data_IF_135052241604
#
_entry.id   IF_135052241604
#
_cell.length_a   1.000
_cell.length_b   1.000
_cell.length_c   1.000
_cell.angle_alpha   90.00
_cell.angle_beta   90.00
_cell.angle_gamma   90.00
#
_symmetry.space_group_name_H-M   'P 1'
#
loop_
_entity.id
_entity.type
_entity.pdbx_description
1 polymer ?
#
# COMPACT_ATOMS: atom_id res chain seq x y z
N UNK A 1 28.06 -41.94 14.00
CA UNK A 1 26.38 -40.99 14.56
C UNK A 1 27.11 -39.73 14.76
N UNK A 2 27.45 -38.62 13.35
CA UNK A 2 27.62 -38.06 13.09
C UNK A 2 26.76 -37.52 12.22
N UNK A 3 25.52 -37.12 12.55
CA UNK A 3 24.01 -36.59 12.21
C UNK A 3 23.71 -35.16 12.51
N UNK A 4 24.43 -34.51 13.17
CA UNK A 4 23.90 -33.21 13.70
C UNK A 4 24.66 -31.88 12.95
N UNK A 5 25.41 -31.98 12.29
CA UNK A 5 26.03 -30.23 11.62
C UNK A 5 25.82 -30.28 10.13
N UNK A 6 24.86 -30.73 9.48
CA UNK A 6 24.17 -30.45 8.45
C UNK A 6 23.15 -29.69 7.69
N UNK A 7 22.92 -29.46 9.17
CA UNK A 7 20.99 -28.50 9.46
C UNK A 7 21.51 -27.16 9.80
N UNK A 8 21.98 -26.54 9.94
CA UNK A 8 22.96 -25.21 10.34
C UNK A 8 23.59 -24.39 9.38
N UNK A 9 23.75 -25.15 8.02
CA UNK A 9 24.07 -24.13 6.65
C UNK A 9 22.84 -23.56 5.98
N UNK A 10 21.22 -24.08 5.74
CA UNK A 10 21.08 -24.03 5.22
C UNK A 10 20.12 -22.43 5.04
N UNK A 11 20.67 -21.61 6.08
CA UNK A 11 19.93 -20.50 7.01
C UNK A 11 20.42 -19.19 5.94
N UNK A 12 21.50 -19.47 5.07
CA UNK A 12 22.34 -18.23 5.22
C UNK A 12 21.66 -17.84 3.58
N UNK A 13 20.86 -18.37 2.55
CA UNK A 13 21.04 -18.09 1.36
C UNK A 13 19.58 -17.67 0.79
N UNK A 14 18.31 -17.12 1.11
CA UNK A 14 16.87 -16.87 1.38
C UNK A 14 16.71 -15.03 0.83
N UNK A 15 17.89 -14.96 1.71
CA UNK A 15 17.85 -12.84 1.97
C UNK A 15 18.60 -12.18 0.61
N UNK A 16 19.37 -13.16 -0.10
CA UNK A 16 20.41 -12.40 -0.62
C UNK A 16 19.76 -12.28 -2.45
N UNK A 17 18.80 -12.60 -2.58
CA UNK A 17 18.24 -12.53 -3.82
C UNK A 17 16.68 -11.57 -3.76
N UNK A 18 16.60 -10.71 -2.52
CA UNK A 18 15.58 -9.59 -3.10
C UNK A 18 15.92 -8.55 -2.50
N UNK A 19 17.60 -8.30 -3.49
CA UNK A 19 18.84 -7.16 -3.30
C UNK A 19 18.16 -6.02 -3.45
N UNK A 20 18.43 -4.69 -3.27
CA UNK A 20 18.05 -3.37 -3.56
C UNK A 20 16.66 -3.09 -3.64
N UNK A 21 15.75 -3.49 -2.15
CA UNK A 21 14.31 -3.60 -2.37
C UNK A 21 14.07 -3.05 -0.65
N UNK A 22 13.29 -1.76 -0.57
CA UNK A 22 12.17 -1.92 0.64
C UNK A 22 10.81 -2.40 -0.14
N UNK A 23 10.42 -2.63 1.43
CA UNK A 23 8.62 -3.42 1.28
C UNK A 23 8.49 -2.35 2.37
N UNK A 24 7.35 -1.91 2.41
CA UNK A 24 6.81 -0.86 3.16
C UNK A 24 5.57 -1.44 3.55
N UNK A 25 4.67 -1.87 4.67
CA UNK A 25 3.54 -1.93 4.69
C UNK A 25 3.00 -0.66 5.75
N UNK A 26 1.72 -0.77 4.63
CA UNK A 26 0.47 0.35 5.76
C UNK A 26 0.65 1.10 6.77
N UNK A 27 0.65 -0.67 7.75
CA UNK A 27 0.69 -0.77 9.18
C UNK A 27 1.29 -1.99 9.57
N UNK A 28 1.44 -1.69 11.05
CA UNK A 28 2.37 -3.02 11.65
C UNK A 28 1.57 -4.01 11.62
N UNK A 29 1.59 -5.71 12.00
CA UNK A 29 0.72 -6.99 12.75
C UNK A 29 0.20 -6.22 13.74
N UNK A 30 -1.37 -7.23 13.52
CA UNK A 30 -2.17 -7.55 13.96
C UNK A 30 -2.92 -5.82 14.20
N UNK A 31 -2.88 -4.81 12.60
CA UNK A 31 -3.48 -3.59 12.89
C UNK A 31 -4.41 -3.45 11.32
N UNK A 32 -5.26 -2.59 11.75
CA UNK A 32 -6.15 -2.35 10.19
C UNK A 32 -4.98 -1.58 9.45
N UNK A 33 -5.42 -1.35 8.43
CA UNK A 33 -4.55 0.26 7.65
C UNK A 33 -6.34 0.62 6.72
N UNK A 34 -5.77 2.25 7.35
CA UNK A 34 -7.23 2.83 7.58
C UNK A 34 -7.74 3.28 5.65
N UNK A 35 -8.95 3.34 5.83
CA UNK A 35 -9.25 4.33 4.86
C UNK A 35 -10.67 5.20 4.95
N UNK A 36 -10.52 6.29 4.10
CA UNK A 36 -11.42 7.06 4.06
C UNK A 36 -12.17 6.72 2.87
N UNK A 37 -13.50 6.91 2.61
CA UNK A 37 -14.56 6.36 0.88
C UNK A 37 -13.86 8.00 0.11
N UNK A 38 -14.05 8.95 0.47
CA UNK A 38 -14.53 10.18 0.17
C UNK A 38 -12.43 10.59 -0.16
N UNK A 39 -11.50 9.94 0.59
CA UNK A 39 -10.25 10.95 0.79
C UNK A 39 -8.85 10.02 0.63
N UNK A 40 -9.56 8.74 0.27
CA UNK A 40 -7.84 7.32 -0.03
C UNK A 40 -7.89 6.82 1.09
N UNK A 41 -6.87 5.83 1.01
CA UNK A 41 -6.12 5.49 2.24
C UNK A 41 -5.54 6.49 3.35
N UNK A 42 -5.36 5.89 4.00
CA UNK A 42 -4.51 7.18 5.18
C UNK A 42 -3.07 7.04 5.03
N UNK A 43 -2.25 5.81 4.55
CA UNK A 43 -1.02 5.53 3.99
C UNK A 43 -0.61 6.23 2.52
N UNK A 44 -1.24 5.68 1.57
CA UNK A 44 -1.16 6.11 0.60
C UNK A 44 -1.71 8.21 0.40
N UNK A 45 -2.24 8.79 1.02
CA UNK A 45 -2.62 10.14 0.99
C UNK A 45 -1.52 10.32 2.13
N UNK A 46 -0.67 9.85 2.76
CA UNK A 46 0.22 10.71 3.17
C UNK A 46 1.58 10.74 2.84
N UNK A 47 1.05 9.51 1.87
CA UNK A 47 2.94 9.43 1.06
C UNK A 47 2.72 10.33 -0.12
N UNK A 48 1.32 10.62 -0.25
CA UNK A 48 1.40 11.65 -1.54
C UNK A 48 1.56 13.15 -0.98
N UNK A 49 0.83 13.61 0.85
CA UNK A 49 1.12 15.02 1.07
C UNK A 49 2.58 15.32 1.38
N UNK A 50 3.05 14.25 1.41
CA UNK A 50 5.16 13.88 1.63
C UNK A 50 5.41 14.42 0.61
N UNK A 51 5.03 13.38 -0.55
CA UNK A 51 5.73 13.66 -2.26
C UNK A 51 5.31 15.03 -2.30
N UNK A 52 4.14 15.25 -2.77
CA UNK A 52 3.64 16.96 -3.82
C UNK A 52 4.41 18.07 -2.70
N UNK A 53 5.17 17.83 -1.79
CA UNK A 53 5.60 19.06 -1.06
C UNK A 53 7.29 19.40 -2.45
N UNK A 54 7.84 20.41 -2.72
CA UNK A 54 8.40 20.81 -3.72
C UNK A 54 9.73 20.38 -3.19
N UNK A 55 10.53 19.45 -2.47
CA UNK A 55 11.79 18.73 -1.74
C UNK A 55 11.28 17.29 -1.80
N UNK A 56 10.08 16.36 -1.94
CA UNK A 56 9.56 15.16 -1.42
C UNK A 56 10.48 14.34 -2.15
N UNK A 57 10.59 14.43 -3.23
CA UNK A 57 10.99 13.52 -4.54
C UNK A 57 12.70 13.48 -4.35
N UNK A 58 13.11 14.65 -3.49
CA UNK A 58 14.66 14.92 -3.84
C UNK A 58 15.15 14.47 -2.42
N UNK A 59 14.62 13.75 -1.68
CA UNK A 59 15.16 13.12 -0.03
C UNK A 59 14.85 11.86 -0.51
N UNK A 60 16.22 11.29 0.19
CA UNK A 60 16.18 9.59 0.49
C UNK A 60 14.87 8.75 1.04
N UNK A 61 14.40 8.07 0.57
CA UNK A 61 13.17 7.06 0.71
C UNK A 61 12.73 6.96 2.20
N UNK A 62 14.29 6.83 3.29
CA UNK A 62 14.13 6.33 4.64
C UNK A 62 14.08 8.05 4.88
N UNK A 63 13.79 9.19 4.85
CA UNK A 63 13.47 10.60 4.94
C UNK A 63 12.23 10.89 4.50
N UNK A 64 12.11 10.30 3.44
CA UNK A 64 10.36 10.64 3.22
C UNK A 64 9.82 9.46 3.85
N UNK A 65 9.79 7.89 4.48
CA UNK A 65 9.52 7.29 4.91
C UNK A 65 8.83 8.17 6.42
N UNK A 66 9.81 8.19 7.12
CA UNK A 66 10.28 9.22 8.97
C UNK A 66 9.11 10.35 8.36
N UNK A 67 8.65 10.69 7.16
CA UNK A 67 7.85 12.20 7.30
C UNK A 67 6.41 11.29 6.74
N UNK A 68 6.52 10.05 6.60
CA UNK A 68 5.01 9.77 6.29
C UNK A 68 4.47 8.95 6.98
N UNK A 69 5.61 8.38 8.25
CA UNK A 69 5.32 8.07 9.56
C UNK A 69 4.54 8.98 10.39
N UNK A 70 5.01 10.23 10.71
CA UNK A 70 4.71 11.45 11.00
C UNK A 70 3.61 12.10 10.45
N UNK A 71 3.15 11.80 9.57
CA UNK A 71 1.47 12.32 8.81
C UNK A 71 0.79 11.40 9.44
N UNK A 72 0.85 9.90 9.14
CA UNK A 72 -0.12 8.99 9.80
C UNK A 72 -0.09 8.98 11.60
N UNK A 73 0.95 9.16 12.22
CA UNK A 73 0.64 9.84 13.66
C UNK A 73 -0.25 10.74 13.76
N UNK A 74 -0.60 11.95 12.94
CA UNK A 74 -1.13 13.07 13.35
C UNK A 74 -2.72 13.16 12.98
N UNK A 75 -3.13 11.66 11.88
CA UNK A 75 -4.61 11.54 12.17
C UNK A 75 -5.37 11.37 13.26
N UNK A 76 -6.45 11.85 12.98
CA UNK A 76 -7.80 11.51 14.10
C UNK A 76 -7.49 10.09 14.85
N UNK A 77 -7.21 8.96 13.79
CA UNK A 77 -6.92 7.77 14.40
C UNK A 77 -5.85 7.03 13.61
N UNK A 78 -4.72 7.26 14.40
CA UNK A 78 -2.97 7.32 14.10
C UNK A 78 -2.96 5.88 13.36
N UNK A 79 -1.97 5.64 12.88
CA UNK A 79 -1.35 4.49 12.37
C UNK A 79 0.35 4.28 11.97
N UNK A 80 0.50 3.39 12.28
CA UNK A 80 2.23 2.60 12.54
C UNK A 80 2.18 2.43 11.09
N UNK A 81 3.27 2.61 10.47
CA UNK A 81 3.33 1.29 9.36
C UNK A 81 4.45 0.97 9.51
N UNK A 82 4.84 -0.05 9.11
CA UNK A 82 6.44 -0.95 9.50
C UNK A 82 7.05 -0.96 7.40
N UNK A 83 8.40 -1.20 7.40
CA UNK A 83 8.90 -1.53 6.71
C UNK A 83 10.51 -1.69 6.80
N UNK A 84 10.73 -3.09 5.86
CA UNK A 84 11.96 -3.94 5.64
C UNK A 84 12.78 -3.83 4.13
N UNK A 85 14.14 -3.52 4.52
CA UNK A 85 15.21 -3.21 3.86
C UNK A 85 15.48 -4.78 3.01
N UNK A 86 15.65 -5.09 2.46
CA UNK A 86 16.68 -6.03 1.43
C UNK A 86 17.92 -5.76 1.09
N UNK A 87 19.40 -6.68 1.45
CA UNK A 87 20.77 -5.80 0.00
C UNK A 87 20.30 -4.29 -0.28
N UNK A 88 20.00 -3.43 0.51
CA UNK A 88 20.08 -1.72 0.37
C UNK A 88 21.85 -1.60 0.25
N UNK A 89 22.29 -1.72 -0.51
CA UNK A 89 23.78 -0.65 -0.47
C UNK A 89 23.98 0.55 -0.95
N UNK A 90 22.79 1.15 -1.44
CA UNK A 90 23.20 2.64 -1.89
C UNK A 90 21.85 3.36 -1.46
N UNK A 91 21.76 4.89 -1.72
CA UNK A 91 20.94 5.54 -1.22
C UNK A 91 19.71 5.93 -1.90
N UNK A 92 18.67 4.88 -2.04
CA UNK A 92 17.49 4.49 -2.41
C UNK A 92 16.47 5.66 -2.82
N UNK A 93 16.47 5.84 -4.33
CA UNK A 93 15.50 7.42 -4.24
C UNK A 93 14.45 7.28 -5.25
N UNK A 94 13.36 7.84 -4.78
CA UNK A 94 11.96 7.92 -5.83
C UNK A 94 12.63 8.64 -7.06
N UNK A 95 13.82 8.97 -7.25
CA UNK A 95 13.85 9.30 -8.59
C UNK A 95 15.01 8.42 -9.11
N UNK A 96 15.37 8.36 -10.44
CA UNK A 96 16.10 7.76 -11.28
C UNK A 96 17.54 8.64 -11.14
N UNK A 97 18.66 7.59 -10.96
CA UNK A 97 19.88 8.27 -10.57
C UNK A 97 20.32 9.41 -11.78
N UNK A 98 20.37 10.54 -11.60
CA UNK A 98 21.09 11.85 -12.62
C UNK A 98 22.50 11.16 -13.19
N UNK A 99 23.35 10.38 -12.75
CA UNK A 99 24.32 10.07 -13.52
C UNK A 99 24.08 8.76 -13.76
N UNK A 100 24.19 8.25 -14.93
CA UNK A 100 24.63 7.12 -15.94
C UNK A 100 25.73 6.71 -15.87
N UNK A 101 25.83 5.32 -14.80
CA UNK A 101 27.27 4.87 -15.79
C UNK A 101 27.46 4.34 -16.59
N UNK A 102 27.99 4.90 -17.55
CA UNK A 102 28.58 4.30 -18.64
C UNK A 102 27.83 4.69 -19.87
N UNK A 103 27.35 3.75 -21.01
CA UNK A 103 26.13 3.57 -21.76
C UNK A 103 24.50 3.21 -21.55
N UNK A 104 24.36 3.48 -20.55
CA UNK A 104 23.47 2.91 -19.67
C UNK A 104 22.07 3.90 -20.37
N UNK A 105 21.41 3.93 -21.25
CA UNK A 105 19.98 4.51 -21.38
C UNK A 105 19.05 4.12 -20.70
N UNK A 106 18.63 3.77 -20.10
CA UNK A 106 17.93 3.49 -18.68
C UNK A 106 17.26 4.66 -17.97
N UNK A 107 16.22 5.17 -18.16
CA UNK A 107 15.94 6.61 -17.89
C UNK A 107 14.65 6.31 -16.98
N UNK A 108 14.07 6.46 -15.65
CA UNK A 108 12.59 6.58 -15.20
C UNK A 108 12.05 5.35 -14.34
N UNK A 109 11.25 5.26 -13.78
CA UNK A 109 10.39 4.25 -13.08
C UNK A 109 9.22 3.55 -13.62
N UNK A 110 9.44 2.13 -13.29
CA UNK A 110 7.79 1.03 -13.78
C UNK A 110 7.17 1.76 -12.61
N UNK A 111 6.06 1.58 -12.25
CA UNK A 111 4.80 1.65 -11.38
C UNK A 111 3.97 0.98 -11.70
N UNK A 112 4.11 -0.26 -10.87
CA UNK A 112 2.70 -0.92 -11.11
C UNK A 112 1.75 -0.90 -9.98
N UNK A 113 0.88 -0.58 -10.75
CA UNK A 113 -0.13 -0.19 -9.24
C UNK A 113 -1.53 -1.64 -9.06
N UNK A 114 -1.63 -2.34 -8.02
CA UNK A 114 -2.34 -3.20 -8.10
C UNK A 114 -3.70 -2.93 -6.88
N UNK A 115 -4.64 -2.66 -7.24
CA UNK A 115 -5.83 -1.76 -6.86
C UNK A 115 -7.49 -2.64 -6.76
N UNK A 116 -7.15 -3.35 -5.97
CA UNK A 116 -8.58 -4.23 -5.90
C UNK A 116 -10.01 -3.65 -5.54
N UNK A 117 -10.89 -3.14 -5.99
CA UNK A 117 -11.98 -2.01 -5.47
C UNK A 117 -12.70 -2.60 -5.00
N UNK A 118 -13.05 -4.17 -4.88
CA UNK A 118 -14.45 -4.50 -4.26
C UNK A 118 -15.21 -3.96 -4.84
N UNK A 119 -15.73 -3.49 -6.13
CA UNK A 119 -16.66 -2.50 -6.43
C UNK A 119 -18.19 -3.39 -6.03
N UNK A 120 -19.27 -2.98 -6.18
CA UNK A 120 -20.59 -3.55 -5.11
C UNK A 120 -20.58 -4.52 -4.34
N UNK A 121 -19.69 -4.90 -3.68
CA UNK A 121 -19.64 -5.65 -2.34
C UNK A 121 -19.57 -4.98 -0.88
N UNK A 122 -20.24 -5.32 -0.10
CA UNK A 122 -20.66 -4.48 0.93
C UNK A 122 -19.20 -4.07 1.70
N UNK A 123 -17.86 -4.53 1.42
CA UNK A 123 -16.47 -4.09 1.73
C UNK A 123 -15.86 -2.96 0.83
N UNK A 124 -16.67 -2.59 -0.17
CA UNK A 124 -15.99 -1.86 -1.49
C UNK A 124 -14.58 -0.77 -0.86
N UNK A 125 -13.82 -0.94 -1.53
CA UNK A 125 -12.71 -0.10 -1.17
C UNK A 125 -12.70 0.85 -2.32
N UNK A 126 -13.89 1.94 -1.80
CA UNK A 126 -13.97 3.18 -3.15
C UNK A 126 -13.29 4.33 -2.62
N UNK A 127 -12.64 4.45 -1.75
CA UNK A 127 -11.38 5.94 -1.05
C UNK A 127 -10.42 5.09 -1.63
N UNK A 128 -10.13 3.92 -1.86
CA UNK A 128 -8.82 3.72 -2.75
C UNK A 128 -8.90 3.75 -3.83
N UNK A 129 -9.86 4.40 -4.76
CA UNK A 129 -9.88 4.70 -6.30
C UNK A 129 -9.25 6.39 -6.17
N UNK A 130 -8.73 7.03 -4.86
CA UNK A 130 -8.85 8.32 -4.66
C UNK A 130 -7.08 8.22 -4.99
N UNK A 131 -6.44 7.00 -3.98
CA UNK A 131 -5.07 6.34 -3.93
C UNK A 131 -4.40 6.57 -5.04
N UNK A 132 -5.45 6.23 -6.39
CA UNK A 132 -5.04 5.88 -7.62
C UNK A 132 -4.65 7.35 -8.84
N UNK A 133 -5.34 7.85 -8.45
CA UNK A 133 -5.64 9.18 -8.89
C UNK A 133 -4.98 10.25 -8.29
N UNK A 134 -4.17 9.99 -6.48
CA UNK A 134 -3.06 10.76 -6.18
C UNK A 134 -1.86 10.37 -6.57
N UNK A 135 -1.66 8.88 -6.87
CA UNK A 135 -0.43 8.75 -7.67
C UNK A 135 0.10 9.00 -8.35
N UNK A 136 -0.94 9.09 -9.65
CA UNK A 136 -0.94 9.26 -11.39
C UNK A 136 -0.76 10.82 -11.13
N UNK A 137 -1.33 11.24 -10.12
CA UNK A 137 -1.15 12.80 -10.27
C UNK A 137 0.24 13.33 -9.94
N UNK A 138 0.97 12.52 -8.71
CA UNK A 138 1.96 12.51 -8.29
C UNK A 138 3.33 12.57 -9.18
N UNK A 139 3.17 11.87 -9.99
CA UNK A 139 4.30 10.90 -10.67
C UNK A 139 4.29 11.35 -12.44
N UNK A 140 3.05 12.51 -12.32
CA UNK A 140 2.51 12.53 -14.01
C UNK A 140 4.04 13.51 -14.67
N UNK A 141 4.53 14.31 -13.94
CA UNK A 141 6.03 15.10 -13.98
C UNK A 141 7.19 14.43 -13.94
N UNK A 142 6.92 13.46 -13.38
CA UNK A 142 8.26 12.13 -13.37
C UNK A 142 8.47 11.22 -14.39
N UNK A 143 9.42 10.90 -14.70
CA UNK A 143 9.95 9.76 -15.55
C UNK A 143 9.56 8.44 -15.19
N UNK A 144 8.10 8.49 -15.17
CA UNK A 144 7.19 7.02 -14.17
C UNK A 144 6.45 7.05 -15.60
N UNK A 145 6.06 5.39 -15.73
CA UNK A 145 5.41 4.64 -15.94
C UNK A 145 4.25 3.24 -15.69
N UNK A 146 3.24 4.07 -15.77
CA UNK A 146 2.27 3.25 -15.06
C UNK A 146 1.63 2.15 -15.53
N UNK A 147 1.61 0.92 -15.24
CA UNK A 147 0.88 -0.72 -15.32
C UNK A 147 -0.57 -0.63 -14.13
N UNK A 148 -1.77 -0.41 -14.48
CA UNK A 148 -2.84 -1.26 -13.36
C UNK A 148 -3.42 -2.15 -13.86
N UNK A 149 -3.48 -2.71 -12.72
CA UNK A 149 -3.92 -4.34 -12.43
C UNK A 149 -4.92 -4.49 -11.42
N UNK A 150 -6.49 -4.09 -12.20
CA UNK A 150 -7.62 -4.40 -11.85
C UNK A 150 -8.23 -5.82 -11.33
N UNK A 151 -9.09 -6.18 -10.40
CA UNK A 151 -8.91 -7.71 -10.36
C UNK A 151 -10.24 -7.90 -11.48
N UNK A 152 -10.97 -6.76 -12.55
CA UNK A 152 -11.62 -7.45 -13.43
C UNK A 152 -11.79 -7.96 -14.73
N UNK A 153 -10.10 -7.32 -14.77
CA UNK A 153 -9.69 -8.05 -15.94
C UNK A 153 -9.04 -9.10 -16.66
N UNK A 154 -8.72 -10.08 -15.88
CA UNK A 154 -7.66 -11.34 -15.61
C UNK A 154 -8.71 -12.49 -15.45
N UNK A 155 -8.17 -13.72 -16.35
CA UNK A 155 -8.56 -15.05 -16.32
C UNK A 155 -7.37 -15.67 -16.44
N UNK A 156 -6.18 -15.31 -15.44
CA UNK A 156 -4.71 -15.15 -14.85
C UNK A 156 -4.82 -14.92 -13.59
N UNK A 157 -4.00 -15.42 -12.94
CA UNK A 157 -3.26 -14.97 -11.34
C UNK A 157 -2.80 -14.38 -11.10
N UNK A 158 -2.75 -13.12 -10.52
CA UNK A 158 -2.30 -12.11 -9.71
C UNK A 158 -0.91 -11.95 -10.54
N UNK A 159 0.01 -13.02 -9.52
CA UNK A 159 1.45 -13.24 -10.04
C UNK A 159 1.82 -13.25 -11.04
N UNK A 160 0.60 -14.04 -12.21
CA UNK A 160 1.22 -13.71 -13.28
C UNK A 160 1.29 -12.48 -14.30
N UNK A 161 0.12 -11.64 -13.77
CA UNK A 161 -0.06 -10.40 -14.52
C UNK A 161 1.18 -9.37 -14.04
N UNK A 162 1.55 -9.46 -12.74
CA UNK A 162 2.77 -8.92 -12.43
C UNK A 162 3.55 -9.01 -12.97
N UNK A 163 4.05 -10.65 -13.30
CA UNK A 163 5.10 -11.11 -14.08
C UNK A 163 5.01 -10.54 -15.44
N UNK A 164 4.26 -10.96 -16.32
CA UNK A 164 3.77 -10.42 -17.62
C UNK A 164 4.14 -8.75 -17.37
N UNK A 165 4.03 -7.83 -16.96
CA UNK A 165 4.17 -6.69 -17.09
C UNK A 165 5.36 -6.10 -16.48
N UNK A 166 6.17 -7.56 -15.46
CA UNK A 166 7.92 -7.18 -15.45
C UNK A 166 8.77 -7.46 -16.49
N UNK A 167 7.94 -8.37 -17.67
CA UNK A 167 9.17 -9.09 -18.26
C UNK A 167 8.75 -8.38 -19.52
N UNK A 168 7.83 -7.51 -19.90
CA UNK A 168 7.42 -6.48 -20.86
C UNK A 168 7.86 -5.11 -20.71
N UNK A 169 7.82 -4.78 -19.68
CA UNK A 169 8.52 -3.38 -19.30
C UNK A 169 9.77 -3.33 -18.69
N UNK A 170 10.01 -3.90 -17.37
CA UNK A 170 11.12 -3.90 -16.30
C UNK A 170 12.27 -3.37 -16.96
N UNK A 171 13.03 -4.05 -18.13
CA UNK A 171 14.12 -3.79 -18.43
C UNK A 171 14.89 -2.09 -19.41
N UNK A 172 13.01 -1.68 -19.19
CA UNK A 172 13.57 -0.21 -19.39
C UNK A 172 14.01 0.80 -19.01
N UNK A 173 13.51 0.38 -17.50
CA UNK A 173 13.64 1.13 -16.06
C UNK A 173 14.64 1.12 -15.11
N UNK A 174 15.17 1.71 -14.05
CA UNK A 174 16.26 1.58 -13.30
C UNK A 174 15.02 1.42 -11.68
N UNK A 175 13.95 1.96 -11.46
CA UNK A 175 13.43 1.76 -10.47
C UNK A 175 11.92 0.65 -10.62
N UNK A 176 11.55 0.15 -9.95
CA UNK A 176 10.18 -0.31 -9.91
C UNK A 176 9.61 -0.07 -8.47
N UNK A 177 8.51 0.79 -8.51
CA UNK A 177 7.33 1.46 -8.01
C UNK A 177 6.14 0.09 -7.73
N UNK A 178 5.86 -0.25 -6.79
CA UNK A 178 4.60 -1.35 -6.91
C UNK A 178 4.06 -1.45 -5.53
N UNK A 179 2.98 -0.78 -6.17
CA UNK A 179 1.48 -0.58 -4.85
C UNK A 179 0.66 -1.54 -5.14
N UNK A 180 0.60 -2.11 -3.78
CA UNK A 180 -0.26 -3.41 -3.45
C UNK A 180 -1.71 -3.03 -2.45
N UNK A 181 -2.46 -2.83 -3.22
CA UNK A 181 -3.59 -2.13 -2.62
C UNK A 181 -5.29 -3.32 -2.52
N UNK A 182 -5.25 -3.55 -1.73
CA UNK A 182 -6.44 -4.62 -1.24
C UNK A 182 -6.90 -5.06 0.42
N UNK A 183 -7.85 -6.01 0.06
CA UNK A 183 -8.03 -6.31 1.64
C UNK A 183 -6.67 -7.55 1.97
N UNK A 184 -6.47 -7.09 3.31
CA UNK A 184 -5.33 -8.03 3.97
C UNK A 184 -5.95 -9.25 4.80
N UNK A 185 -5.68 -10.47 5.18
CA UNK A 185 -5.91 -11.32 6.43
C UNK A 185 -4.29 -12.35 6.58
N UNK A 186 -4.53 -12.17 7.65
CA UNK A 186 -3.30 -12.80 8.66
C UNK A 186 -3.78 -14.66 8.98
N UNK A 187 -3.08 -15.20 7.91
CA UNK A 187 -3.29 -16.64 8.59
C UNK A 187 -1.97 -17.94 8.92
N UNK A 188 -1.52 -18.38 9.85
CA UNK A 188 -0.50 -19.03 9.99
C UNK A 188 0.80 -17.83 10.45
N UNK A 189 0.46 -17.04 10.47
CA UNK A 189 1.44 -15.98 10.46
C UNK A 189 1.76 -15.43 9.43
N UNK A 190 1.55 -15.96 8.32
CA UNK A 190 1.56 -15.59 6.65
C UNK A 190 0.64 -14.27 6.36
N UNK A 191 0.89 -13.31 5.59
CA UNK A 191 0.04 -12.41 5.24
C UNK A 191 -0.63 -12.21 3.63
N UNK A 192 -1.83 -12.44 3.22
CA UNK A 192 -2.15 -12.70 1.90
C UNK A 192 -3.11 -11.75 1.44
N UNK A 193 -3.45 -11.13 0.39
CA UNK A 193 -4.03 -10.24 -0.67
C UNK A 193 -5.08 -11.33 -0.43
N UNK A 194 -6.59 -10.68 -0.13
CA UNK A 194 -7.94 -11.21 -0.97
C UNK A 194 -8.44 -10.73 -2.30
N UNK A 195 -8.61 -11.62 -2.79
CA UNK A 195 -9.84 -11.05 -4.13
C UNK A 195 -11.54 -10.98 -3.82
N UNK A 196 -12.35 -10.05 -4.81
CA UNK A 196 -13.45 -10.23 -4.32
C UNK A 196 -14.32 -11.64 -4.71
N UNK A 197 -13.58 -12.60 -5.13
CA UNK A 197 -14.13 -14.43 -4.85
C UNK A 197 -13.68 -15.07 -3.80
N UNK A 198 -13.16 -14.13 -2.51
CA UNK A 198 -12.24 -14.94 -1.52
C UNK A 198 -10.77 -15.85 -1.51
N UNK A 199 -10.42 -15.35 -2.70
CA UNK A 199 -8.88 -16.52 -3.39
C UNK A 199 -8.04 -15.98 -2.44
N UNK A 200 -6.93 -16.29 -2.17
CA UNK A 200 -5.60 -15.48 -1.18
C UNK A 200 -4.58 -15.54 -2.00
N UNK A 201 -3.94 -14.42 -2.07
CA UNK A 201 -2.90 -14.91 -3.29
C UNK A 201 -1.86 -14.54 -1.32
N UNK A 202 -0.48 -15.41 -1.41
CA UNK A 202 0.25 -14.89 -0.44
C UNK A 202 1.53 -13.76 -1.16
N UNK A 203 1.50 -12.43 -0.22
CA UNK A 203 2.47 -11.29 -0.25
C UNK A 203 3.89 -11.91 -0.62
N UNK A 204 4.21 -13.10 0.21
CA UNK A 204 5.65 -13.64 0.13
C UNK A 204 5.63 -13.82 -1.37
N UNK A 205 4.57 -14.69 -1.81
CA UNK A 205 4.95 -15.17 -3.55
C UNK A 205 4.89 -14.14 -4.46
N UNK A 206 4.35 -12.92 -4.39
CA UNK A 206 4.62 -11.88 -4.80
C UNK A 206 6.23 -11.25 -4.70
N UNK A 207 6.76 -11.38 -3.72
CA UNK A 207 7.95 -10.37 -3.33
C UNK A 207 8.83 -11.55 -3.87
N UNK A 208 8.38 -13.18 -3.68
CA UNK A 208 9.49 -13.72 -4.54
C UNK A 208 9.78 -13.90 -5.97
N UNK A 209 8.89 -13.24 -6.62
CA UNK A 209 8.81 -13.06 -8.26
C UNK A 209 10.19 -11.92 -7.98
N UNK A 210 9.86 -11.03 -7.35
CA UNK A 210 10.78 -10.15 -7.52
C UNK A 210 12.35 -10.14 -7.21
N UNK A 211 12.28 -11.32 -6.86
CA UNK A 211 14.03 -11.90 -6.71
C UNK A 211 14.60 -11.27 -8.00
N UNK A 212 15.97 -11.87 -7.97
CA UNK A 212 16.86 -11.22 -9.20
C UNK A 212 16.73 -12.26 -10.04
N UNK A 213 16.57 -13.89 -9.18
CA UNK A 213 16.45 -15.12 -10.02
C UNK A 213 15.31 -15.58 -10.72
N UNK A 214 13.87 -15.31 -10.07
CA UNK A 214 12.85 -15.06 -10.60
C UNK A 214 12.67 -13.68 -11.74
N UNK A 215 13.15 -12.37 -11.52
CA UNK A 215 12.54 -11.91 -12.29
C UNK A 215 14.58 -11.27 -12.58
N UNK A 216 15.13 -11.66 -13.52
CA UNK A 216 16.50 -11.12 -13.89
C UNK A 216 16.37 -10.02 -14.59
N UNK A 217 15.04 -9.22 -15.24
CA UNK A 217 15.49 -7.57 -15.82
C UNK A 217 15.18 -6.75 -14.54
N UNK A 218 15.16 -7.23 -13.22
CA UNK A 218 15.17 -6.72 -12.11
C UNK A 218 16.48 -6.24 -11.31
N UNK A 219 17.26 -7.25 -12.16
CA UNK A 219 18.63 -7.25 -11.12
C UNK A 219 19.25 -6.22 -11.17
N UNK A 220 19.70 -5.65 -10.11
CA UNK A 220 20.56 -4.44 -9.72
C UNK A 220 19.43 -3.19 -10.06
N UNK A 221 18.41 -2.96 -9.78
CA UNK A 221 17.35 -2.17 -9.84
C UNK A 221 16.43 -1.84 -8.69
N UNK A 222 16.41 -0.29 -8.17
CA UNK A 222 15.44 -0.14 -7.30
C UNK A 222 14.22 -1.02 -7.22
N UNK A 223 13.71 -1.24 -6.05
CA UNK A 223 12.59 -2.17 -5.55
C UNK A 223 12.11 -1.29 -4.53
N UNK A 224 10.78 -0.52 -4.86
CA UNK A 224 10.13 -0.06 -3.61
C UNK A 224 8.40 -0.52 -3.44
N UNK A 225 8.79 -1.65 -2.85
CA UNK A 225 6.96 -2.06 -2.75
C UNK A 225 6.30 -2.01 -1.54
N UNK A 226 4.95 -1.23 -2.13
CA UNK A 226 4.31 -0.58 -0.98
C UNK A 226 2.55 -1.62 -0.25
N UNK A 227 3.01 -1.58 0.20
CA UNK A 227 1.77 -2.83 0.23
C UNK A 227 0.62 -2.23 1.68
N UNK A 228 -0.38 -1.89 0.67
CA UNK A 228 -1.88 -1.07 1.16
C UNK A 228 -2.77 -2.22 1.98
N UNK A 229 -2.69 -2.32 2.94
CA UNK A 229 -3.65 -4.05 2.96
C UNK A 229 -3.50 -4.18 4.81
N UNK A 230 -5.02 -4.89 5.67
CA UNK A 230 -4.90 -4.86 6.89
C UNK A 230 -4.14 -6.24 7.01
N UNK A 231 -3.57 -6.01 8.13
CA UNK A 231 -2.66 -6.94 8.76
C UNK A 231 -3.00 -8.04 10.42
N UNK A 232 -4.24 -7.49 10.31
CA UNK A 232 -4.88 -7.71 11.29
C UNK A 232 -6.14 -6.85 12.00
N UNK A 233 -6.30 -7.24 13.23
CA UNK A 233 -6.88 -6.10 14.36
C UNK A 233 -8.62 -6.44 14.20
N UNK A 234 -9.58 -5.92 14.96
CA UNK A 234 -10.82 -6.12 14.72
C UNK A 234 -11.12 -4.64 14.01
N UNK A 235 -11.88 -5.29 13.08
CA UNK A 235 -12.55 -4.17 12.53
C UNK A 235 -13.01 -3.05 12.87
N UNK A 236 -12.46 -2.03 12.83
CA UNK A 236 -12.68 -0.54 13.11
C UNK A 236 -12.71 -0.16 11.56
N UNK A 237 -13.50 -1.11 10.63
CA UNK A 237 -13.95 -1.20 9.73
C UNK A 237 -15.12 -1.20 9.51
N UNK A 238 -16.26 -0.50 10.34
CA UNK A 238 -17.21 0.48 9.13
C UNK A 238 -16.67 1.43 9.04
N UNK A 239 -16.66 2.19 7.65
CA UNK A 239 -16.40 3.28 7.48
C UNK A 239 -16.57 4.38 8.82
N UNK A 240 -15.29 4.87 8.74
CA UNK A 240 -15.33 6.20 9.38
C UNK A 240 -16.35 7.43 8.50
N UNK A 241 -17.71 6.75 9.23
CA UNK A 241 -18.63 7.73 8.41
C UNK A 241 -18.45 9.32 9.42
N UNK A 242 -17.81 9.85 8.95
CA UNK A 242 -18.08 11.45 9.59
C UNK A 242 -18.97 11.55 10.29
N UNK A 243 -19.33 11.46 11.66
CA UNK A 243 -20.64 10.94 12.38
C UNK A 243 -20.77 12.67 12.99
N UNK A 244 -21.34 13.58 11.87
CA UNK A 244 -21.93 14.79 12.47
C UNK A 244 -23.18 14.80 13.36
N UNK A 245 -22.98 14.33 14.84
CA UNK A 245 -23.64 14.46 15.98
C UNK A 245 -22.86 15.75 16.64
N UNK A 246 -23.87 16.59 16.94
CA UNK A 246 -24.97 16.69 17.19
C UNK A 246 -25.43 18.07 17.50
N UNK A 247 -26.39 18.84 17.57
CA UNK A 247 -27.34 19.14 18.29
C UNK A 247 -28.88 19.36 17.78
N UNK A 248 -29.39 18.49 18.86
CA UNK A 248 -30.40 17.73 19.03
C UNK A 248 -30.96 18.79 20.53
N UNK A 249 -31.21 19.77 19.45
CA UNK A 249 -31.91 20.98 21.18
C UNK A 249 -33.37 20.08 21.71
N UNK A 250 -33.13 19.35 22.85
CA UNK A 250 -34.48 19.31 23.37
C UNK A 250 -35.03 20.16 24.37
N UNK A 251 -35.93 20.98 23.40
CA UNK A 251 -37.13 21.48 24.40
C UNK A 251 -38.67 20.87 25.05
N UNK A 252 -37.97 20.51 26.34
CA UNK A 252 -39.01 19.63 26.84
C UNK A 252 -39.56 20.97 27.48
N UNK A 253 -40.71 22.19 27.31
CA UNK A 253 -41.28 22.71 28.49
C UNK A 253 -42.69 23.17 28.12
N UNK A 254 -43.24 22.75 28.36
CA UNK A 254 -44.71 23.09 29.00
C UNK A 254 -45.67 23.52 27.78
N UNK A 255 -47.47 23.07 27.70
CA UNK A 255 -48.57 23.70 27.95
C UNK A 255 -49.51 22.04 28.33
N UNK A 256 -49.83 22.58 29.62
CA UNK A 256 -51.20 21.08 30.28
C UNK A 256 -51.57 22.35 31.26
N UNK A 257 -52.20 23.08 31.39
CA UNK A 257 -53.71 23.42 32.11
C UNK A 257 -54.42 24.66 31.57
N UNK A 258 -55.29 24.32 31.93
CA UNK A 258 -56.55 24.73 31.75
C UNK A 258 -57.25 24.91 30.64
N UNK A 259 -58.90 24.89 30.20
CA UNK A 259 -59.87 24.63 31.15
C UNK A 259 -60.94 23.86 30.52
N UNK A 260 -61.60 23.82 31.99
CA UNK A 260 -62.86 22.81 32.12
C UNK A 260 -63.52 23.84 32.92
N UNK A 261 -64.52 24.22 32.62
CA UNK A 261 -66.20 24.81 32.69
C UNK A 261 -66.76 25.67 31.26
N UNK A 262 -67.29 24.83 31.31
CA UNK A 262 -68.87 25.16 31.68
C UNK A 262 -69.58 24.36 30.87
N UNK A 263 -70.47 23.90 31.71
CA UNK A 263 -72.06 23.07 31.68
C UNK A 263 -72.92 24.11 31.73
N UNK A 264 -73.67 24.79 30.11
CA UNK A 264 -74.73 25.32 30.50
C UNK A 264 -75.47 25.39 28.87
#
# INVERSE_FOLDING_TARGET
PTLYTDKLMDSVNADDNLRDTIVVYATIKGHAAQRYPENGTLFVTSLFKVLSVASGFCKDIFRVLRNVQRELLMDEYPQLMEFTSYGVDDMLSLKPPTHIRGNDQRTGALCIEVNYLFCGLQDERSGSLWDGYDLLDLFLQEKVIFQFLNETTVNQSLIASIKDVIEQYASRYNILLLFIMSHGVVEKGKLYLKDSRGSKIAVDDILDLLQDTNSPSLKGKQKLVFVQVCRGGATISHDLKTTSQTKSTSNDSEKKKNSDLSKR
#
